data_IF_135214597730
#
_entry.id   IF_135214597730
#
_cell.length_a   1.000
_cell.length_b   1.000
_cell.length_c   1.000
_cell.angle_alpha   90.00
_cell.angle_beta   90.00
_cell.angle_gamma   90.00
#
_symmetry.space_group_name_H-M   'P 1'
#
loop_
_entity.id
_entity.type
_entity.pdbx_description
1 polymer ?
#
# COMPACT_ATOMS: atom_id res chain seq x y z
N UNK A 1 4.97 -17.01 -53.63
CA UNK A 1 4.79 -17.51 -53.00
C UNK A 1 3.30 -16.78 -52.36
N UNK A 2 2.67 -17.79 -51.80
CA UNK A 2 1.34 -17.05 -51.25
C UNK A 2 1.09 -16.61 -50.43
N UNK A 3 1.30 -14.99 -49.75
CA UNK A 3 0.74 -14.54 -48.83
C UNK A 3 -0.60 -14.53 -48.66
N UNK A 4 -1.30 -14.69 -47.19
CA UNK A 4 -2.74 -15.00 -47.48
C UNK A 4 -2.63 -13.36 -45.89
N UNK A 5 -4.59 -12.91 -46.48
CA UNK A 5 -4.64 -11.80 -45.54
C UNK A 5 -4.91 -11.55 -44.10
N UNK A 6 -4.74 -12.75 -43.85
CA UNK A 6 -4.70 -13.23 -42.21
C UNK A 6 -3.29 -13.71 -41.57
N UNK A 7 -2.83 -13.38 -42.30
CA UNK A 7 -1.64 -13.18 -41.08
C UNK A 7 -1.31 -11.96 -40.51
N UNK A 8 -2.22 -11.21 -39.97
CA UNK A 8 -1.82 -10.34 -38.86
C UNK A 8 -1.02 -10.90 -38.25
N UNK A 9 0.09 -10.46 -37.93
CA UNK A 9 1.36 -10.44 -37.20
C UNK A 9 0.55 -10.72 -35.16
N UNK A 10 0.52 -11.77 -34.56
CA UNK A 10 -0.16 -11.65 -33.87
C UNK A 10 1.28 -11.24 -32.61
N UNK A 11 0.77 -9.79 -32.26
CA UNK A 11 1.36 -9.32 -31.49
C UNK A 11 2.11 -9.79 -30.47
N UNK A 12 2.82 -10.06 -30.43
CA UNK A 12 2.85 -11.00 -28.51
C UNK A 12 3.02 -10.35 -27.33
N UNK A 13 2.23 -10.79 -27.29
CA UNK A 13 0.92 -9.98 -25.40
C UNK A 13 2.30 -9.38 -24.43
N UNK A 14 2.01 -8.19 -24.30
CA UNK A 14 2.75 -6.91 -23.94
C UNK A 14 3.45 -7.56 -22.44
N UNK A 15 4.70 -7.32 -21.80
CA UNK A 15 5.25 -7.98 -20.96
C UNK A 15 4.33 -7.80 -19.35
N UNK A 16 4.48 -8.32 -18.97
CA UNK A 16 3.69 -8.67 -17.57
C UNK A 16 4.53 -6.91 -16.82
N UNK A 17 3.39 -6.52 -16.23
CA UNK A 17 3.01 -4.92 -15.62
C UNK A 17 4.71 -5.45 -14.13
N UNK A 18 5.32 -4.55 -14.50
CA UNK A 18 6.42 -4.75 -13.53
C UNK A 18 6.40 -5.18 -11.77
N UNK A 19 5.22 -4.80 -11.72
CA UNK A 19 4.86 -5.11 -10.29
C UNK A 19 4.49 -6.26 -9.82
N UNK A 20 4.30 -7.10 -11.02
CA UNK A 20 3.83 -8.61 -10.87
C UNK A 20 5.02 -9.47 -10.32
N UNK A 21 5.89 -8.97 -11.29
CA UNK A 21 7.31 -9.84 -10.94
C UNK A 21 7.54 -9.85 -9.46
N UNK A 22 7.33 -9.01 -8.57
CA UNK A 22 7.77 -8.37 -7.22
C UNK A 22 6.69 -8.44 -6.16
N UNK A 23 6.10 -9.44 -6.20
CA UNK A 23 4.69 -10.70 -5.50
C UNK A 23 5.96 -11.01 -4.66
N UNK A 24 5.11 -11.16 -2.96
CA UNK A 24 5.54 -11.70 -2.16
C UNK A 24 4.75 -12.88 -1.82
N UNK A 25 3.75 -12.75 -1.05
CA UNK A 25 2.33 -13.61 -0.45
C UNK A 25 1.44 -12.30 -0.72
N UNK A 26 -0.12 -13.25 -0.65
CA UNK A 26 -1.21 -12.36 -0.19
C UNK A 26 -1.90 -12.18 1.31
N UNK A 27 -2.65 -11.47 1.32
CA UNK A 27 -3.55 -11.47 2.57
C UNK A 27 -4.59 -12.47 2.97
N UNK A 28 -4.79 -13.14 1.94
CA UNK A 28 -5.75 -14.25 1.79
C UNK A 28 -4.72 -15.39 2.34
N UNK A 29 -3.09 -15.72 2.27
CA UNK A 29 -2.51 -16.61 2.80
C UNK A 29 -1.82 -16.08 4.24
N UNK A 30 -2.81 -15.89 5.28
CA UNK A 30 -2.33 -14.97 6.11
C UNK A 30 -0.73 -15.30 7.11
N UNK A 31 -0.52 -16.50 7.15
CA UNK A 31 0.50 -16.99 7.56
C UNK A 31 1.97 -16.37 6.70
N UNK A 32 1.77 -16.94 5.39
CA UNK A 32 2.88 -16.18 4.39
C UNK A 32 2.80 -14.72 4.97
N UNK A 33 1.82 -13.96 4.56
CA UNK A 33 1.88 -12.42 4.69
C UNK A 33 2.43 -12.03 6.24
N UNK A 34 2.08 -12.35 7.29
CA UNK A 34 2.40 -11.70 8.76
C UNK A 34 4.20 -12.17 8.39
N UNK A 35 4.76 -13.42 8.08
CA UNK A 35 6.14 -13.30 8.14
C UNK A 35 7.06 -13.10 7.52
N UNK A 36 6.44 -13.34 6.08
CA UNK A 36 6.89 -11.59 5.16
C UNK A 36 7.12 -9.96 5.97
N UNK A 37 6.28 -10.01 6.12
CA UNK A 37 6.08 -8.27 6.49
C UNK A 37 6.65 -8.67 8.21
N UNK A 38 6.56 -9.26 8.93
CA UNK A 38 7.25 -9.52 10.07
C UNK A 38 8.93 -9.23 9.88
N UNK A 39 9.37 -9.31 8.45
CA UNK A 39 11.11 -9.27 8.28
C UNK A 39 10.80 -7.71 7.51
N UNK A 40 10.47 -7.08 7.36
CA UNK A 40 10.44 -5.85 6.82
C UNK A 40 9.65 -5.30 6.92
N UNK A 41 9.76 -3.51 5.89
CA UNK A 41 9.06 -2.03 6.46
C UNK A 41 7.93 -2.03 5.92
N UNK A 42 6.79 -2.36 6.05
CA UNK A 42 5.22 -2.10 5.78
C UNK A 42 5.16 -0.66 5.45
N UNK A 43 3.80 -0.22 4.67
CA UNK A 43 3.79 0.92 4.65
C UNK A 43 2.70 1.44 5.93
N UNK A 44 2.60 -0.05 6.23
CA UNK A 44 1.81 1.00 8.33
C UNK A 44 3.07 0.94 8.89
N UNK A 45 4.43 0.42 9.02
CA UNK A 45 5.63 1.18 9.61
C UNK A 45 5.63 2.16 9.33
N UNK A 46 5.73 2.78 7.78
CA UNK A 46 6.36 4.04 7.54
C UNK A 46 5.36 5.12 7.60
N UNK A 47 4.09 4.83 8.05
CA UNK A 47 3.14 5.57 8.62
C UNK A 47 3.77 6.08 9.62
N UNK A 48 4.49 5.53 10.06
CA UNK A 48 5.05 6.21 11.82
C UNK A 48 6.44 6.58 11.57
N UNK A 49 6.93 6.34 10.89
CA UNK A 49 8.30 6.96 10.43
C UNK A 49 8.46 8.29 10.45
N UNK A 50 8.11 9.18 11.86
CA UNK A 50 7.73 10.71 11.49
C UNK A 50 9.50 11.19 11.75
N UNK A 51 10.29 10.56 12.55
CA UNK A 51 11.50 10.98 12.68
C UNK A 51 12.09 10.03 13.46
N UNK A 52 13.45 10.28 14.03
CA UNK A 52 14.48 8.81 14.10
C UNK A 52 13.72 8.68 15.68
N UNK A 53 13.40 9.31 16.65
CA UNK A 53 13.10 8.48 17.80
C UNK A 53 11.95 7.72 17.57
N UNK A 54 10.97 7.78 16.28
CA UNK A 54 9.80 7.02 16.00
C UNK A 54 10.31 6.16 14.90
N UNK A 55 11.83 5.94 14.42
CA UNK A 55 11.86 4.77 14.12
C UNK A 55 13.00 3.72 14.66
N UNK A 56 13.40 4.03 16.21
CA UNK A 56 13.84 3.55 17.34
C UNK A 56 12.18 3.27 17.61
N UNK A 57 11.25 3.60 18.09
CA UNK A 57 10.22 2.57 18.68
C UNK A 57 9.49 1.88 17.82
N UNK A 58 9.69 2.19 16.58
CA UNK A 58 8.96 1.13 15.73
C UNK A 58 9.78 -0.53 15.63
N UNK A 59 11.22 -0.12 15.37
CA UNK A 59 12.29 -0.72 15.48
C UNK A 59 12.08 -1.79 16.76
N UNK A 60 11.93 -1.36 17.93
CA UNK A 60 11.58 -2.01 19.23
C UNK A 60 10.77 -2.87 19.34
N UNK A 61 9.26 -2.28 18.26
CA UNK A 61 8.12 -3.10 18.43
C UNK A 61 8.23 -4.09 17.45
N UNK A 62 8.98 -4.08 16.48
CA UNK A 62 9.11 -5.44 15.03
C UNK A 62 10.28 -6.06 15.41
N UNK A 63 10.99 -5.72 17.14
CA UNK A 63 11.64 -6.61 17.79
C UNK A 63 11.27 -7.92 18.54
N UNK A 64 10.33 -6.85 19.51
CA UNK A 64 9.87 -7.67 20.20
C UNK A 64 8.35 -8.40 20.28
N UNK A 65 7.60 -7.78 18.83
CA UNK A 65 6.48 -8.08 18.73
C UNK A 65 5.58 -7.19 19.35
N UNK A 66 4.39 -6.96 18.44
CA UNK A 66 3.35 -5.96 19.14
C UNK A 66 2.05 -6.61 19.81
N UNK A 67 1.57 -6.83 20.82
CA UNK A 67 0.04 -7.23 21.26
C UNK A 67 -1.29 -6.46 20.69
N UNK A 68 -0.94 -6.14 19.65
CA UNK A 68 -2.37 -5.73 18.54
C UNK A 68 -2.48 -6.79 18.10
N UNK A 69 -4.12 -7.42 18.62
CA UNK A 69 -4.93 -8.49 18.07
C UNK A 69 -6.38 -7.73 17.21
N UNK A 70 -6.16 -6.77 16.93
CA UNK A 70 -7.72 -5.96 15.95
C UNK A 70 -8.73 -5.74 17.40
N UNK A 71 -9.35 -5.32 16.94
CA UNK A 71 -10.65 -4.11 17.91
C UNK A 71 -11.61 -3.72 16.57
N UNK A 72 -13.10 -3.33 17.71
CA UNK A 72 -14.10 -3.33 16.75
C UNK A 72 -13.96 -2.21 15.68
N UNK A 73 -12.98 -1.13 15.62
CA UNK A 73 -12.49 -0.72 14.59
C UNK A 73 -12.33 -1.13 13.29
N UNK A 74 -11.43 -2.05 13.70
CA UNK A 74 -10.46 -2.89 12.54
C UNK A 74 -11.72 -4.09 11.97
N UNK A 75 -12.43 -4.78 12.55
CA UNK A 75 -13.40 -5.25 11.96
C UNK A 75 -14.58 -4.47 11.23
N UNK A 76 -14.77 -3.28 11.92
CA UNK A 76 -15.56 -2.14 10.70
C UNK A 76 -14.77 -1.90 9.97
N UNK A 77 -13.43 -1.66 9.39
CA UNK A 77 -13.29 -1.46 8.76
C UNK A 77 -12.85 -2.55 7.51
N UNK A 78 -13.16 -3.33 7.58
CA UNK A 78 -12.52 -5.33 7.09
C UNK A 78 -13.69 -5.05 6.55
N UNK A 79 -15.25 -5.37 7.07
CA UNK A 79 -16.11 -5.22 6.75
C UNK A 79 -16.91 -4.44 5.17
N UNK A 80 -16.03 -3.16 5.59
CA UNK A 80 -16.72 -2.03 4.59
C UNK A 80 -15.32 -1.98 3.46
N UNK A 81 -14.32 -3.08 3.58
CA UNK A 81 -13.40 -2.71 2.50
C UNK A 81 -13.93 -3.20 1.21
N UNK A 82 -14.41 -4.23 1.41
CA UNK A 82 -14.80 -4.54 -0.38
C UNK A 82 -15.99 -4.05 -1.27
N UNK A 83 -17.04 -3.49 -0.19
CA UNK A 83 -18.16 -2.24 -0.69
C UNK A 83 -17.32 -1.01 -1.15
N UNK A 84 -16.08 -0.31 -0.39
CA UNK A 84 -15.54 0.75 -1.05
C UNK A 84 -15.21 -0.10 -2.22
N UNK A 85 -14.20 -0.88 -2.34
CA UNK A 85 -13.28 -0.86 -3.02
C UNK A 85 -14.05 -1.43 -4.49
N UNK A 86 -15.49 -2.22 -4.42
CA UNK A 86 -16.39 -1.96 -5.42
C UNK A 86 -16.53 -1.03 -6.17
N UNK A 87 -16.80 0.40 -5.00
CA UNK A 87 -17.20 1.76 -5.58
C UNK A 87 -15.94 2.53 -6.37
N UNK A 88 -14.72 2.02 -5.77
CA UNK A 88 -13.63 2.43 -6.51
C UNK A 88 -13.10 1.93 -7.58
N UNK A 89 -13.70 0.20 -7.88
CA UNK A 89 -13.55 -0.17 -9.44
C UNK A 89 -14.75 0.60 -10.11
N UNK A 90 -16.03 0.78 -9.61
CA UNK A 90 -16.64 0.85 -10.50
C UNK A 90 -16.71 2.79 -11.42
N UNK A 91 -15.97 3.75 -10.37
CA UNK A 91 -15.23 4.93 -10.55
C UNK A 91 -14.30 5.52 -11.40
N UNK A 92 -13.26 4.52 -10.70
CA UNK A 92 -11.79 4.79 -11.56
C UNK A 92 -11.26 3.78 -11.67
N UNK A 93 -12.00 2.06 -12.07
CA UNK A 93 -11.29 0.98 -12.59
C UNK A 93 -10.24 0.77 -12.05
N UNK A 94 -10.26 0.78 -10.90
CA UNK A 94 -8.83 0.29 -10.44
C UNK A 94 -9.50 -0.87 -10.06
N UNK A 95 -8.77 -2.10 -9.84
CA UNK A 95 -9.25 -3.29 -9.32
C UNK A 95 -8.57 -3.37 -7.65
N UNK A 96 -9.25 -4.14 -7.27
CA UNK A 96 -9.24 -4.25 -5.41
C UNK A 96 -7.99 -5.63 -5.44
N UNK A 97 -7.00 -5.32 -4.44
CA UNK A 97 -5.51 -6.41 -4.33
C UNK A 97 -5.70 -6.60 -2.42
N UNK A 98 -5.28 -7.44 -3.00
CA UNK A 98 -4.41 -8.51 -1.81
C UNK A 98 -3.26 -8.87 -1.31
N UNK A 99 -2.11 -8.69 -2.53
CA UNK A 99 -1.16 -8.71 -2.91
C UNK A 99 -0.12 -7.73 -1.91
N UNK A 100 0.79 -8.66 -1.11
CA UNK A 100 1.86 -8.13 -0.52
C UNK A 100 3.49 -7.83 -1.94
N UNK A 101 3.84 -6.94 -2.10
CA UNK A 101 4.88 -6.31 -3.25
C UNK A 101 5.84 -6.23 -2.36
N UNK A 102 7.12 -6.61 -2.79
CA UNK A 102 8.33 -6.09 -2.62
C UNK A 102 9.08 -4.77 -3.67
N UNK A 103 9.78 -3.55 -2.88
CA UNK A 103 10.01 -2.61 -4.02
C UNK A 103 11.02 -2.80 -4.83
N UNK A 104 11.36 -2.53 -5.91
CA UNK A 104 12.16 -2.79 -6.60
C UNK A 104 14.00 -2.69 -6.32
N UNK A 105 14.26 -1.85 -5.52
CA UNK A 105 15.38 -1.62 -4.68
C UNK A 105 15.89 -2.32 -3.40
N UNK A 106 15.01 -2.31 -2.81
CA UNK A 106 15.09 -3.31 -1.92
C UNK A 106 14.05 -4.23 -1.04
N UNK A 107 14.26 -5.83 -1.63
CA UNK A 107 13.54 -6.68 -0.95
C UNK A 107 12.06 -6.67 -0.09
N UNK A 108 12.55 -5.94 1.66
CA UNK A 108 12.27 -5.82 2.56
C UNK A 108 11.73 -4.95 2.91
N UNK A 109 11.28 -3.63 1.57
CA UNK A 109 10.55 -2.47 1.47
C UNK A 109 9.44 -3.48 0.84
N UNK A 110 8.24 -3.34 1.75
CA UNK A 110 6.91 -4.27 1.72
C UNK A 110 5.49 -2.91 1.92
N UNK A 111 4.73 -3.28 0.91
CA UNK A 111 3.61 -2.76 0.43
C UNK A 111 2.02 -3.77 0.19
N UNK A 112 1.00 -3.11 0.60
CA UNK A 112 0.07 -4.20 0.20
C UNK A 112 -1.04 -2.86 -0.03
N UNK A 113 -0.91 -2.24 -1.37
CA UNK A 113 -2.22 -1.21 -1.78
C UNK A 113 -3.31 -2.37 -1.87
N UNK A 114 -4.60 -1.46 -1.47
CA UNK A 114 -5.81 -1.76 -1.24
C UNK A 114 -6.39 -1.84 -2.82
N UNK A 115 -6.35 -1.23 -4.12
CA UNK A 115 -6.22 -1.32 -5.31
C UNK A 115 -5.14 -1.12 -6.18
N UNK A 116 -5.57 -1.26 -7.39
CA UNK A 116 -3.69 -1.17 -8.47
C UNK A 116 -4.77 -1.51 -9.58
N UNK A 117 -4.25 -0.14 -10.19
CA UNK A 117 -4.55 -0.17 -11.91
C UNK A 117 -3.25 0.13 -12.65
N UNK A 118 -3.09 -0.49 -13.88
CA UNK A 118 -2.72 -0.36 -15.03
C UNK A 118 -2.79 0.75 -15.89
N UNK A 119 -2.69 2.19 -15.83
CA UNK A 119 -3.04 2.56 -17.01
C UNK A 119 -2.43 2.34 -18.34
N UNK A 120 -3.84 3.23 -19.42
CA UNK A 120 -3.26 2.92 -20.90
C UNK A 120 -2.22 3.33 -21.05
N UNK A 121 -1.32 4.38 -20.31
CA UNK A 121 0.26 5.08 -20.78
C UNK A 121 1.09 4.11 -20.19
N UNK A 122 1.23 2.88 -19.41
CA UNK A 122 1.76 1.81 -18.53
C UNK A 122 2.07 2.41 -17.09
N UNK A 123 1.37 3.76 -16.96
CA UNK A 123 1.71 3.71 -15.67
C UNK A 123 0.88 2.98 -14.39
N UNK A 124 1.02 2.90 -13.22
CA UNK A 124 0.87 2.74 -12.45
C UNK A 124 0.28 3.62 -11.44
N UNK A 125 -1.40 3.22 -11.12
CA UNK A 125 -2.55 4.09 -10.11
C UNK A 125 -2.96 2.82 -8.84
N UNK A 126 -3.20 3.36 -7.64
CA UNK A 126 -3.67 3.21 -6.91
C UNK A 126 -4.34 3.12 -6.06
N UNK A 127 -4.94 2.64 -5.11
CA UNK A 127 -6.05 2.82 -4.47
C UNK A 127 -5.63 2.64 -2.86
N UNK A 128 -6.26 3.38 -1.73
CA UNK A 128 -5.82 3.51 -0.35
C UNK A 128 -7.46 3.66 0.27
N UNK A 129 -7.65 2.75 1.10
CA UNK A 129 -9.30 2.64 1.76
C UNK A 129 -9.32 3.07 2.79
N UNK A 130 -10.23 3.27 3.60
CA UNK A 130 -10.08 4.11 5.32
C UNK A 130 -11.72 4.28 5.19
N UNK A 131 -12.04 4.02 6.77
CA UNK A 131 -13.04 4.22 7.55
C UNK A 131 -12.62 5.09 8.56
N UNK A 132 -13.62 6.40 9.03
CA UNK A 132 -13.29 6.73 10.11
C UNK A 132 -14.13 7.63 10.89
N UNK A 133 -14.20 7.68 12.05
CA UNK A 133 -14.73 8.26 12.96
C UNK A 133 -15.23 9.43 12.79
N UNK A 134 -13.63 10.55 12.35
CA UNK A 134 -13.60 11.85 12.53
C UNK A 134 -14.00 12.54 11.11
N UNK A 135 -14.73 13.46 10.86
CA UNK A 135 -14.26 14.18 9.51
C UNK A 135 -12.90 14.64 9.17
N UNK A 136 -12.34 14.39 7.41
CA UNK A 136 -11.29 14.94 7.80
C UNK A 136 -11.52 16.32 6.95
N UNK A 137 -10.45 17.20 7.45
CA UNK A 137 -10.61 18.51 6.65
C UNK A 137 -9.34 18.40 5.07
N UNK A 138 -8.51 17.32 5.34
CA UNK A 138 -7.42 16.94 4.53
C UNK A 138 -6.72 15.60 5.04
N UNK A 139 -6.50 14.86 4.29
CA UNK A 139 -5.66 13.62 4.57
C UNK A 139 -4.93 13.39 5.81
N UNK A 140 -4.85 12.58 6.79
CA UNK A 140 -3.69 13.18 8.02
C UNK A 140 -2.40 12.52 7.15
N UNK A 141 -1.60 13.56 7.84
CA UNK A 141 0.41 13.07 7.35
C UNK A 141 1.13 11.60 7.61
N UNK A 142 0.27 10.72 8.55
CA UNK A 142 0.58 9.55 8.74
C UNK A 142 -0.24 8.32 7.12
N UNK A 143 -1.23 8.87 7.29
CA UNK A 143 -1.65 8.18 5.59
C UNK A 143 -0.74 8.75 4.48
N UNK A 144 -0.76 9.67 4.44
CA UNK A 144 0.27 10.28 3.25
C UNK A 144 1.30 9.74 3.14
N UNK A 145 2.19 9.69 4.08
CA UNK A 145 3.44 8.63 4.44
C UNK A 145 3.39 7.15 4.11
N UNK A 146 2.03 6.76 4.20
CA UNK A 146 2.00 5.49 3.84
C UNK A 146 1.61 5.32 2.69
N UNK A 147 0.85 6.33 1.87
CA UNK A 147 0.66 6.50 0.41
C UNK A 147 2.02 6.84 -0.11
N UNK A 148 2.86 7.32 -0.20
CA UNK A 148 4.03 8.12 -0.85
C UNK A 148 4.99 6.38 -0.66
N UNK A 149 4.68 5.68 0.19
CA UNK A 149 5.53 4.42 0.74
C UNK A 149 5.09 3.61 -0.48
N UNK A 150 3.89 3.09 -0.27
CA UNK A 150 3.09 2.33 -1.22
C UNK A 150 3.22 2.36 -3.10
N UNK A 151 3.87 3.56 -3.14
CA UNK A 151 4.23 4.21 -4.59
C UNK A 151 5.19 4.46 -4.88
N UNK A 152 6.67 4.40 -3.55
CA UNK A 152 7.41 4.26 -3.64
C UNK A 152 7.62 2.41 -4.05
N UNK A 153 7.24 1.63 -3.06
CA UNK A 153 7.34 0.51 -3.60
C UNK A 153 6.98 -0.21 -4.92
N UNK A 154 5.75 0.27 -5.25
CA UNK A 154 5.38 -0.35 -6.37
C UNK A 154 5.57 0.74 -7.86
N UNK A 155 6.23 1.36 -7.40
CA UNK A 155 6.39 2.48 -8.81
C UNK A 155 5.48 3.16 -9.27
N UNK A 156 4.61 3.67 -8.24
CA UNK A 156 3.35 4.56 -8.63
C UNK A 156 3.29 6.11 -8.79
N UNK A 157 2.89 6.49 -9.92
CA UNK A 157 2.94 8.05 -10.08
C UNK A 157 1.30 8.61 -9.35
N UNK A 158 0.90 8.19 -8.90
CA UNK A 158 -0.56 8.29 -7.60
C UNK A 158 -1.83 7.67 -6.94
N UNK A 159 -2.06 8.02 -6.16
CA UNK A 159 -2.78 6.89 -5.39
C UNK A 159 -4.23 7.71 -5.00
N UNK A 160 -5.36 7.21 -4.90
CA UNK A 160 -6.65 7.62 -4.78
C UNK A 160 -6.98 7.16 -3.40
N UNK A 161 -6.75 7.83 -2.70
CA UNK A 161 -7.13 7.93 -0.97
C UNK A 161 -8.68 7.84 -1.09
N UNK A 162 -9.37 7.17 -0.65
CA UNK A 162 -10.75 6.95 0.05
C UNK A 162 -11.17 6.88 1.54
N UNK A 163 -12.09 7.21 1.88
CA UNK A 163 -12.49 7.26 2.96
C UNK A 163 -14.19 7.32 3.30
N UNK A 164 -14.42 6.98 4.19
CA UNK A 164 -15.95 6.75 4.42
C UNK A 164 -16.16 6.95 6.15
N UNK A 165 -16.97 8.04 6.23
CA UNK A 165 -17.21 8.32 7.32
C UNK A 165 -18.34 7.78 7.99
N UNK A 166 -18.17 7.29 9.47
CA UNK A 166 -19.49 6.31 10.22
C UNK A 166 -19.19 7.46 11.32
N UNK A 167 -20.66 6.86 12.00
CA UNK A 167 -21.08 7.46 13.47
C UNK A 167 -21.76 6.23 13.56
N UNK A 168 -21.11 5.34 15.18
CA UNK A 168 -21.50 4.13 15.53
C UNK A 168 -21.64 2.81 14.60
N UNK A 169 -20.44 3.01 13.63
CA UNK A 169 -19.89 1.61 12.87
C UNK A 169 -20.90 2.02 11.66
N UNK A 170 -21.77 2.50 11.66
CA UNK A 170 -22.90 3.26 10.44
C UNK A 170 -22.43 4.32 9.18
N UNK A 171 -22.13 4.02 8.19
CA UNK A 171 -21.88 5.24 7.06
C UNK A 171 -22.42 6.74 7.11
N UNK A 172 -22.67 7.41 7.23
CA UNK A 172 -23.25 8.70 7.32
C UNK A 172 -23.31 9.40 5.74
N UNK A 173 -22.77 8.81 4.60
CA UNK A 173 -22.79 9.54 3.18
C UNK A 173 -23.21 8.03 2.55
N UNK A 174 -24.07 8.31 1.37
CA UNK A 174 -24.19 7.34 0.66
C UNK A 174 -23.35 6.90 -0.29
N UNK A 175 -22.10 7.77 -0.36
CA UNK A 175 -21.01 7.32 -1.25
C UNK A 175 -19.89 8.07 -0.54
N UNK A 176 -18.24 6.92 -0.11
CA UNK A 176 -17.47 7.66 0.24
C UNK A 176 -16.73 8.98 -0.33
N UNK A 177 -15.68 9.59 0.13
CA UNK A 177 -15.12 10.78 -0.14
C UNK A 177 -13.68 10.17 -0.92
N UNK A 178 -13.17 11.20 -1.65
CA UNK A 178 -11.81 10.46 -2.16
C UNK A 178 -11.13 12.12 -2.44
N UNK A 179 -9.85 11.65 -2.68
CA UNK A 179 -8.68 12.70 -3.22
C UNK A 179 -7.40 11.92 -4.18
N UNK A 180 -6.86 12.30 -4.72
CA UNK A 180 -5.67 12.02 -5.57
C UNK A 180 -4.84 12.69 -4.71
N UNK A 181 -3.53 11.61 -4.46
CA UNK A 181 -2.62 12.05 -3.81
C UNK A 181 -1.52 11.58 -5.19
N UNK A 182 -0.42 12.80 -5.24
CA UNK A 182 0.31 12.48 -6.43
C UNK A 182 1.93 12.27 -5.74
N UNK A 183 2.44 11.43 -6.16
CA UNK A 183 3.77 10.75 -6.02
C UNK A 183 4.93 12.35 -5.50
N UNK A 184 5.13 11.93 -4.58
CA UNK A 184 6.49 13.34 -3.92
C UNK A 184 7.65 12.80 -3.88
N UNK A 185 8.93 12.57 -4.35
CA UNK A 185 10.23 12.40 -4.14
C UNK A 185 11.00 12.76 -3.13
N UNK A 186 10.76 14.19 -2.38
CA UNK A 186 11.21 14.05 -1.31
C UNK A 186 10.62 13.38 0.02
N UNK A 187 9.35 13.44 -0.08
CA UNK A 187 8.88 12.45 0.95
C UNK A 187 9.45 11.14 1.29
N UNK A 188 9.04 10.46 -0.15
CA UNK A 188 9.65 8.93 -0.54
C UNK A 188 10.96 9.11 -0.10
N UNK A 189 11.98 9.87 -0.77
CA UNK A 189 13.50 9.77 -0.38
C UNK A 189 13.82 9.67 1.43
N UNK A 190 12.99 10.69 1.91
CA UNK A 190 12.99 10.74 3.65
C UNK A 190 12.34 9.47 4.10
N UNK A 191 11.35 9.05 3.69
CA UNK A 191 10.60 7.37 4.34
C UNK A 191 11.56 6.60 3.91
N UNK A 192 12.22 6.33 2.47
CA UNK A 192 13.44 5.13 2.60
C UNK A 192 14.82 5.13 3.40
N UNK A 193 15.65 6.50 3.85
CA UNK A 193 16.13 6.37 4.66
C UNK A 193 15.86 6.38 5.82
N UNK A 194 14.52 6.67 6.31
CA UNK A 194 14.03 6.53 7.76
C UNK A 194 13.82 4.62 7.77
N UNK A 195 13.45 3.84 6.48
CA UNK A 195 13.57 2.43 6.46
C UNK A 195 14.65 1.56 6.44
N UNK A 196 15.78 2.05 5.84
CA UNK A 196 17.03 1.26 5.63
C UNK A 196 17.45 1.64 7.31
N UNK A 197 17.23 2.89 8.00
CA UNK A 197 17.42 2.81 9.32
C UNK A 197 16.59 1.79 10.20
N UNK A 198 15.72 1.56 9.82
CA UNK A 198 14.81 0.58 10.98
C UNK A 198 15.36 -0.70 10.71
N UNK A 199 15.42 -0.96 9.41
CA UNK A 199 16.43 -2.67 8.72
C UNK A 199 17.55 -2.51 9.40
N UNK A 200 18.48 -1.93 9.61
CA UNK A 200 19.79 -1.67 10.60
C UNK A 200 19.44 -1.44 11.59
N UNK A 201 18.69 -1.11 12.74
CA UNK A 201 18.19 -1.59 13.80
C UNK A 201 17.89 -2.94 14.29
N UNK A 202 16.97 -3.77 12.90
CA UNK A 202 16.62 -4.77 12.83
C UNK A 202 17.94 -6.18 12.54
N UNK A 203 18.59 -5.54 12.18
CA UNK A 203 19.76 -6.28 11.75
C UNK A 203 20.78 -6.66 12.88
N UNK A 204 20.39 -5.19 14.20
CA UNK A 204 21.23 -5.26 15.59
C UNK A 204 23.01 -4.22 15.10
N UNK A 205 22.55 -3.87 13.69
CA UNK A 205 23.73 -2.59 13.78
C UNK A 205 23.99 -1.35 14.39
N UNK A 206 22.88 -0.78 15.23
CA UNK A 206 22.62 -0.49 15.68
C UNK A 206 22.78 -0.57 17.46
N UNK A 207 23.41 -0.14 18.50
CA UNK A 207 23.22 -0.90 19.55
C UNK A 207 21.53 -0.40 20.27
N UNK A 208 21.41 -1.32 21.16
CA UNK A 208 19.87 -1.00 21.72
C UNK A 208 19.76 0.31 21.94
N UNK A 209 18.47 0.90 22.36
CA UNK A 209 18.37 1.92 22.62
C UNK A 209 17.91 1.95 24.02
#
# INVERSE_FOLDING_TARGET
MLSFPWEEDEAAPPPPAPHLARLVASSTDRVAWLRARSRGVTATDAARLASDRAVASVAWEKLNGTGFGGNAFTDHGRAREPEIAAWVRSEYAIEPSAALFHAARERRHLATPDGIRLADDGSVELAEIKTTSKPWKSIPRSYLRQVWWQQYVLGAERTLVVWEQHVDFVPISGSPRCEWVSRDESEIELLVRRADELLAWMRGERGRP
#
